data_IF_428840740328
#
_entry.id   IF_428840740328
#
_cell.length_a   1.000
_cell.length_b   1.000
_cell.length_c   1.000
_cell.angle_alpha   90.00
_cell.angle_beta   90.00
_cell.angle_gamma   90.00
#
_symmetry.space_group_name_H-M   'P 1'
#
loop_
_entity.id
_entity.type
_entity.pdbx_description
1 polymer ?
#
# COMPACT_ATOMS: atom_id res chain seq x y z
N UNK A 1 -31.31 30.41 10.61
CA UNK A 1 -30.89 29.25 10.21
C UNK A 1 -30.02 29.78 8.72
N UNK A 2 -29.26 30.60 8.95
CA UNK A 2 -28.21 31.68 7.56
C UNK A 2 -28.03 30.09 6.57
N UNK A 3 -28.81 30.27 5.77
CA UNK A 3 -28.49 29.12 4.39
C UNK A 3 -27.13 29.73 3.85
N UNK A 4 -25.99 29.24 3.47
CA UNK A 4 -24.74 29.32 3.59
C UNK A 4 -24.73 28.92 2.18
N UNK A 5 -24.46 30.39 1.44
CA UNK A 5 -24.61 30.27 -0.25
C UNK A 5 -23.57 29.44 -0.53
N UNK A 6 -23.98 28.34 -1.77
CA UNK A 6 -23.12 27.87 -2.53
C UNK A 6 -21.36 28.29 -2.94
N UNK A 7 -20.46 27.57 -2.97
CA UNK A 7 -19.40 28.14 -3.03
C UNK A 7 -19.12 28.65 -4.68
N UNK A 8 -18.67 29.58 -5.08
CA UNK A 8 -18.07 29.71 -6.54
C UNK A 8 -17.64 28.96 -7.19
N UNK A 9 -17.65 28.87 -8.32
CA UNK A 9 -16.89 28.03 -9.34
C UNK A 9 -15.55 27.98 -9.18
N UNK A 10 -15.22 29.41 -9.26
CA UNK A 10 -13.86 29.85 -8.59
C UNK A 10 -12.89 29.06 -7.60
N UNK A 11 -13.69 28.74 -6.66
CA UNK A 11 -13.10 27.86 -5.33
C UNK A 11 -12.94 26.14 -6.11
N UNK A 12 -14.02 25.70 -6.78
CA UNK A 12 -13.81 24.12 -7.28
C UNK A 12 -12.23 25.13 -7.78
N UNK A 13 -12.13 25.76 -9.20
CA UNK A 13 -10.97 25.24 -9.89
C UNK A 13 -9.83 25.59 -8.76
N UNK A 14 -9.94 26.29 -7.61
CA UNK A 14 -8.87 26.43 -6.53
C UNK A 14 -8.49 25.18 -5.98
N UNK A 15 -9.38 24.34 -5.40
CA UNK A 15 -9.42 23.04 -5.06
C UNK A 15 -8.66 22.08 -6.05
N UNK A 16 -9.20 21.97 -7.28
CA UNK A 16 -8.74 21.47 -8.31
C UNK A 16 -7.26 21.36 -8.68
N UNK A 17 -6.95 23.00 -8.33
CA UNK A 17 -5.21 23.11 -9.10
C UNK A 17 -4.78 23.02 -7.45
N UNK A 18 -4.51 22.84 -6.56
CA UNK A 18 -4.10 23.42 -4.72
C UNK A 18 -4.08 22.36 -4.04
N UNK A 19 -5.48 21.24 -3.86
CA UNK A 19 -5.69 20.59 -2.92
C UNK A 19 -4.48 19.56 -3.30
N UNK A 20 -3.43 18.95 -2.25
CA UNK A 20 -2.74 18.31 -1.56
C UNK A 20 -3.20 17.05 -1.73
N UNK A 21 -4.54 16.79 -0.78
CA UNK A 21 -5.23 15.53 -0.89
C UNK A 21 -5.43 14.84 -2.02
N UNK A 22 -6.07 15.66 -3.16
CA UNK A 22 -6.82 15.59 -4.34
C UNK A 22 -5.75 15.05 -5.15
N UNK A 23 -4.12 15.54 -5.71
CA UNK A 23 -3.15 15.49 -6.16
C UNK A 23 -2.79 14.07 -5.48
N UNK A 24 -2.43 13.72 -4.16
CA UNK A 24 -1.72 12.94 -3.80
C UNK A 24 -2.47 11.18 -3.66
N UNK A 25 -3.98 11.62 -3.49
CA UNK A 25 -5.12 10.41 -4.10
C UNK A 25 -4.94 10.06 -5.70
N UNK A 26 -4.80 11.24 -6.44
CA UNK A 26 -5.15 10.54 -8.07
C UNK A 26 -3.60 9.83 -8.37
N UNK A 27 -2.46 10.94 -7.65
CA UNK A 27 -1.15 9.90 -7.78
C UNK A 27 -1.25 8.24 -7.16
N UNK A 28 -1.71 8.17 -5.98
CA UNK A 28 -1.69 7.15 -5.07
C UNK A 28 -2.35 5.60 -6.79
N UNK A 29 -3.55 6.07 -7.02
CA UNK A 29 -4.65 5.54 -7.86
C UNK A 29 -4.04 5.02 -8.73
N UNK A 30 -3.29 5.96 -9.94
CA UNK A 30 -2.67 6.22 -11.08
C UNK A 30 -1.73 4.99 -10.68
N UNK A 31 -1.00 5.23 -9.99
CA UNK A 31 0.30 3.80 -9.37
C UNK A 31 -0.21 2.74 -9.19
N UNK A 32 -1.36 2.67 -8.12
CA UNK A 32 -1.92 0.70 -8.16
C UNK A 32 -1.98 0.46 -9.35
N UNK A 33 -3.19 1.24 -10.18
CA UNK A 33 -3.69 0.82 -11.35
C UNK A 33 -2.35 0.16 -11.91
N UNK A 34 -1.52 1.04 -11.71
CA UNK A 34 -0.42 0.38 -13.07
C UNK A 34 0.43 -0.60 -12.65
N UNK A 35 0.97 -0.82 -11.04
CA UNK A 35 1.30 -2.17 -10.53
C UNK A 35 0.50 -3.12 -10.66
N UNK A 36 -0.97 -3.03 -10.31
CA UNK A 36 -2.08 -3.84 -10.60
C UNK A 36 -2.32 -4.87 -11.80
N UNK A 37 -2.23 -3.91 -13.10
CA UNK A 37 -1.90 -4.50 -14.56
C UNK A 37 -0.34 -5.18 -14.55
N UNK A 38 0.86 -4.74 -14.08
CA UNK A 38 1.96 -5.53 -13.86
C UNK A 38 1.79 -7.08 -13.06
N UNK A 39 1.61 -6.66 -12.01
CA UNK A 39 1.14 -7.84 -11.08
C UNK A 39 0.02 -9.21 -11.83
N UNK A 40 -0.90 -8.42 -12.36
CA UNK A 40 -2.15 -9.01 -13.63
C UNK A 40 -1.17 -10.91 -13.60
N UNK A 41 -0.67 -10.62 -13.86
CA UNK A 41 -0.73 -12.54 -14.37
C UNK A 41 0.36 -13.55 -13.42
N UNK A 42 0.14 -12.79 -11.92
CA UNK A 42 1.02 -12.97 -10.81
C UNK A 42 -0.37 -13.66 -9.72
N UNK A 43 -1.16 -12.96 -10.15
CA UNK A 43 -2.63 -12.94 -9.79
C UNK A 43 -2.42 -12.08 -7.77
N UNK A 44 -1.94 -11.48 -8.26
CA UNK A 44 -2.10 -10.11 -7.12
C UNK A 44 -2.15 -9.11 -7.35
N UNK A 45 -2.56 -7.81 -6.29
CA UNK A 45 -2.59 -6.23 -6.51
C UNK A 45 -1.50 -5.88 -6.20
N UNK A 46 -1.65 -4.73 -6.27
CA UNK A 46 -0.36 -3.70 -5.59
C UNK A 46 -0.55 -3.73 -4.02
N UNK A 47 -1.60 -3.55 -3.62
CA UNK A 47 -1.85 -3.73 -2.08
C UNK A 47 -1.26 -5.49 -1.38
N UNK A 48 -1.74 -6.44 -2.45
CA UNK A 48 -1.33 -7.39 -1.74
C UNK A 48 0.30 -7.33 -1.85
N UNK A 49 0.75 -6.97 -2.84
CA UNK A 49 2.08 -7.07 -3.17
C UNK A 49 2.73 -6.73 -1.73
N UNK A 50 2.00 -5.41 -1.09
CA UNK A 50 3.02 -4.37 -0.30
C UNK A 50 2.51 -5.22 0.78
N UNK A 51 1.45 -5.98 0.95
CA UNK A 51 1.16 -6.70 2.42
C UNK A 51 1.94 -7.45 2.74
N UNK A 52 2.41 -8.74 1.47
CA UNK A 52 2.89 -9.82 1.53
C UNK A 52 4.44 -9.56 2.13
N UNK A 53 4.67 -8.19 1.45
CA UNK A 53 6.34 -7.58 1.47
C UNK A 53 6.49 -7.29 3.00
N UNK A 54 5.58 -6.56 3.47
CA UNK A 54 5.60 -6.10 5.05
C UNK A 54 5.84 -7.27 5.73
N UNK A 55 5.75 -8.61 5.59
CA UNK A 55 5.39 -9.93 6.08
C UNK A 55 6.97 -10.72 5.54
N UNK A 56 7.74 -9.81 4.79
CA UNK A 56 9.10 -10.66 4.46
C UNK A 56 10.07 -10.43 5.46
N UNK A 57 10.01 -11.23 6.77
CA UNK A 57 10.98 -10.51 7.74
C UNK A 57 11.20 -12.40 8.50
N UNK A 58 12.42 -11.68 9.54
CA UNK A 58 12.78 -12.69 10.12
C UNK A 58 12.01 -14.05 11.39
N UNK A 59 10.83 -12.34 11.90
CA UNK A 59 10.22 -12.75 12.87
C UNK A 59 8.92 -12.53 12.09
N UNK A 60 7.76 -13.54 12.90
CA UNK A 60 6.26 -13.09 12.72
C UNK A 60 6.26 -11.69 12.82
N UNK A 61 4.82 -10.37 12.42
CA UNK A 61 4.97 -9.78 12.70
C UNK A 61 3.10 -9.43 13.29
N UNK A 62 3.13 -8.22 14.38
CA UNK A 62 1.59 -8.16 15.18
C UNK A 62 1.34 -7.40 13.62
N UNK A 63 0.00 -7.24 13.86
CA UNK A 63 -1.47 -6.85 13.23
C UNK A 63 -0.97 -5.50 12.99
N UNK A 64 -0.80 -5.08 14.41
CA UNK A 64 -0.26 -2.97 14.68
C UNK A 64 0.86 -2.54 14.27
N UNK A 65 1.82 -3.29 14.24
CA UNK A 65 2.86 -3.40 13.42
C UNK A 65 2.85 -2.80 11.87
N UNK A 66 2.46 -4.43 11.21
CA UNK A 66 1.78 -3.72 9.90
C UNK A 66 0.80 -2.88 9.28
N UNK A 67 -0.84 -2.52 10.51
CA UNK A 67 -1.11 -1.20 10.43
C UNK A 67 -0.14 -0.12 10.37
N UNK A 68 0.53 0.25 11.23
CA UNK A 68 1.29 1.15 11.24
C UNK A 68 2.14 1.50 9.87
N UNK A 69 3.21 0.02 9.53
CA UNK A 69 3.40 0.72 8.76
C UNK A 69 2.86 0.97 7.07
N UNK A 70 1.95 0.10 6.86
CA UNK A 70 1.02 0.20 5.79
C UNK A 70 0.09 1.80 5.65
N UNK A 71 0.12 2.14 6.95
CA UNK A 71 -0.90 3.35 6.90
C UNK A 71 -2.35 2.65 7.06
N UNK A 72 -2.71 1.73 7.37
CA UNK A 72 -3.99 1.20 7.54
C UNK A 72 -4.46 1.08 8.75
N UNK A 73 -5.99 0.90 9.12
CA UNK A 73 -6.42 0.42 9.99
C UNK A 73 -6.34 -0.84 10.37
N UNK A 74 -7.14 -1.15 11.65
CA UNK A 74 -6.89 -2.48 11.54
C UNK A 74 -7.97 -3.49 10.93
N UNK A 75 -9.06 -2.78 10.78
CA UNK A 75 -10.33 -3.56 10.33
C UNK A 75 -9.86 -3.59 8.88
N UNK A 76 -9.30 -3.01 8.32
CA UNK A 76 -9.22 -3.01 6.86
C UNK A 76 -8.13 -3.71 6.58
N UNK A 77 -7.15 -3.48 7.52
CA UNK A 77 -5.99 -4.98 7.47
C UNK A 77 -6.88 -6.00 7.60
N UNK A 78 -7.17 -6.54 8.21
CA UNK A 78 -7.85 -7.72 8.82
C UNK A 78 -8.40 -8.49 7.55
N UNK A 79 -9.27 -7.45 6.71
CA UNK A 79 -10.23 -7.85 5.40
C UNK A 79 -9.00 -8.70 4.52
N UNK A 80 -8.13 -7.12 4.18
CA UNK A 80 -7.26 -7.98 3.28
C UNK A 80 -6.14 -8.79 3.07
N UNK A 81 -5.78 -9.47 4.57
CA UNK A 81 -5.55 -10.66 5.05
C UNK A 81 -6.26 -11.47 4.59
N UNK A 82 -7.55 -12.40 4.57
CA UNK A 82 -8.47 -13.14 4.46
C UNK A 82 -8.02 -13.58 3.19
N UNK A 83 -8.34 -12.68 1.90
CA UNK A 83 -7.68 -13.60 0.86
C UNK A 83 -6.55 -14.21 0.33
N UNK A 84 -5.38 -13.31 1.18
CA UNK A 84 -4.34 -14.13 1.14
C UNK A 84 -3.78 -15.48 2.13
N UNK A 85 -4.37 -15.18 3.10
CA UNK A 85 -4.32 -16.26 3.81
C UNK A 85 -5.48 -17.52 3.39
N UNK A 86 -6.51 -17.61 2.45
CA UNK A 86 -6.82 -18.94 2.11
C UNK A 86 -6.30 -19.48 1.01
N UNK A 87 -5.21 -18.57 0.39
CA UNK A 87 -4.72 -18.95 -0.78
C UNK A 87 -3.06 -19.82 -0.54
N UNK A 88 -2.96 -19.48 0.84
CA UNK A 88 -2.08 -19.84 1.90
C UNK A 88 -0.92 -19.41 1.65
N UNK A 89 -1.10 -17.78 1.04
CA UNK A 89 0.35 -17.26 1.16
C UNK A 89 0.91 -16.33 2.44
N UNK A 90 -0.14 -16.46 3.07
CA UNK A 90 0.32 -16.33 4.36
C UNK A 90 0.09 -17.09 5.52
N UNK A 91 0.01 -16.92 6.78
CA UNK A 91 -0.86 -17.62 8.09
C UNK A 91 -0.95 -16.41 8.92
N UNK A 92 -2.11 -16.67 10.14
CA UNK A 92 -2.56 -15.79 10.55
C UNK A 92 -1.93 -16.78 11.78
N UNK A 93 -1.47 -16.04 13.31
CA UNK A 93 -1.64 -17.68 14.25
C UNK A 93 -1.93 -16.50 15.61
N UNK A 94 -1.63 -17.28 16.86
CA UNK A 94 -1.83 -16.58 18.21
C UNK A 94 -0.65 -16.21 18.64
N UNK A 95 -0.31 -15.03 19.18
CA UNK A 95 1.46 -14.77 19.50
C UNK A 95 1.53 -15.69 20.64
N UNK A 96 2.86 -15.89 20.96
CA UNK A 96 3.20 -16.93 21.50
C UNK A 96 3.34 -16.22 23.20
N UNK A 97 3.96 -15.02 23.00
CA UNK A 97 4.25 -14.21 23.92
C UNK A 97 2.41 -13.40 24.45
N UNK A 98 1.92 -13.29 23.55
CA UNK A 98 0.49 -12.86 24.08
C UNK A 98 -0.75 -13.53 23.33
N UNK A 99 -1.50 -14.26 24.23
CA UNK A 99 -2.55 -14.52 23.18
C UNK A 99 -3.88 -14.01 22.63
N UNK A 100 -3.87 -12.36 23.12
CA UNK A 100 -4.58 -11.92 22.77
C UNK A 100 -4.22 -10.74 21.36
N UNK A 101 -2.74 -11.09 20.71
CA UNK A 101 -2.55 -10.72 20.00
C UNK A 101 -2.21 -12.04 18.79
N UNK A 102 -2.28 -11.33 17.30
CA UNK A 102 -2.58 -12.35 16.46
C UNK A 102 -0.69 -12.12 15.68
N UNK A 103 0.24 -13.05 15.26
CA UNK A 103 1.34 -12.91 14.57
C UNK A 103 0.97 -13.24 12.84
N UNK A 104 1.18 -12.54 12.25
CA UNK A 104 1.67 -12.82 10.81
C UNK A 104 2.68 -13.28 10.38
N UNK A 105 2.81 -14.52 9.71
CA UNK A 105 3.98 -14.76 8.75
C UNK A 105 3.55 -15.04 7.51
N UNK A 106 4.63 -14.92 6.69
CA UNK A 106 4.83 -15.56 5.74
C UNK A 106 4.88 -17.13 5.00
N UNK A 107 4.38 -18.04 4.34
CA UNK A 107 4.26 -19.35 4.07
C UNK A 107 5.04 -19.40 2.93
N UNK A 108 6.38 -20.74 2.53
CA UNK A 108 7.06 -20.75 1.99
C UNK A 108 6.20 -20.42 -0.01
N UNK A 109 5.21 -20.78 -0.01
CA UNK A 109 4.43 -20.29 -1.05
C UNK A 109 4.23 -18.57 -1.28
N UNK A 110 4.03 -18.31 0.01
CA UNK A 110 4.20 -16.45 -0.19
C UNK A 110 5.49 -15.84 -0.38
N UNK A 111 6.48 -16.36 0.32
CA UNK A 111 8.23 -16.69 0.06
C UNK A 111 8.47 -16.59 -1.78
N UNK A 112 7.87 -17.88 -2.22
CA UNK A 112 8.65 -17.89 -3.30
C UNK A 112 7.26 -17.57 -4.53
N UNK A 113 5.83 -16.48 -3.95
CA UNK A 113 5.29 -15.46 -5.03
C UNK A 113 6.35 -14.81 -4.81
N UNK A 114 6.89 -13.76 -4.01
CA UNK A 114 7.39 -12.36 -3.38
C UNK A 114 8.55 -12.61 -4.19
N UNK A 115 9.28 -13.94 -4.68
CA UNK A 115 10.71 -14.40 -5.61
C UNK A 115 10.43 -13.29 -6.82
N UNK A 116 8.74 -13.89 -7.63
CA UNK A 116 9.15 -13.84 -8.79
C UNK A 116 8.13 -12.29 -9.10
N UNK A 117 7.38 -11.83 -7.97
CA UNK A 117 6.74 -10.36 -7.97
C UNK A 117 8.15 -9.25 -7.63
N UNK A 118 8.61 -9.12 -6.93
CA UNK A 118 10.20 -8.46 -6.92
C UNK A 118 10.76 -7.91 -8.26
N UNK A 119 10.73 -8.75 -9.22
CA UNK A 119 11.69 -8.26 -10.76
C UNK A 119 10.59 -7.60 -11.50
N UNK A 120 9.19 -8.12 -11.12
CA UNK A 120 8.27 -6.90 -11.85
C UNK A 120 8.29 -6.33 -11.42
N UNK A 121 7.95 -5.92 -9.96
CA UNK A 121 8.03 -4.67 -8.86
C UNK A 121 9.34 -3.62 -9.58
N UNK A 122 10.49 -4.29 -9.76
CA UNK A 122 11.60 -3.19 -9.83
C UNK A 122 11.57 -2.83 -11.11
N UNK A 123 10.88 -3.65 -12.33
CA UNK A 123 10.95 -3.10 -13.90
C UNK A 123 9.95 -1.66 -13.60
N UNK A 124 8.53 -1.89 -13.71
CA UNK A 124 7.59 -1.26 -13.55
C UNK A 124 7.87 0.35 -12.50
N UNK A 125 8.78 0.37 -11.10
CA UNK A 125 8.85 0.60 -10.73
C UNK A 125 10.41 2.26 -11.17
N UNK A 126 11.38 1.34 -11.86
CA UNK A 126 12.26 2.08 -12.24
C UNK A 126 11.39 2.82 -14.01
N UNK A 127 10.58 2.16 -14.33
CA UNK A 127 9.82 3.38 -15.14
C UNK A 127 8.81 4.37 -14.70
N UNK A 128 8.60 4.09 -13.65
CA UNK A 128 8.03 5.65 -13.01
C UNK A 128 8.82 6.42 -11.92
N UNK A 129 10.39 6.28 -11.95
CA UNK A 129 11.36 6.60 -11.69
C UNK A 129 11.86 8.12 -12.85
N UNK A 130 11.63 6.62 -14.34
CA UNK A 130 12.37 7.93 -15.04
C UNK A 130 11.86 9.05 -15.82
N UNK A 131 10.15 8.73 -15.20
CA UNK A 131 9.13 10.08 -15.67
C UNK A 131 9.05 11.01 -14.83
N UNK A 132 9.63 11.17 -13.66
CA UNK A 132 10.18 11.84 -12.61
C UNK A 132 11.30 12.46 -12.72
N UNK A 133 12.43 11.57 -13.38
CA UNK A 133 13.89 12.10 -12.43
C UNK A 133 14.05 11.43 -11.25
N UNK A 134 15.33 10.43 -11.07
CA UNK A 134 16.06 10.04 -9.78
C UNK A 134 15.95 11.04 -8.57
N UNK A 135 16.80 12.02 -8.45
CA UNK A 135 16.94 13.18 -7.82
C UNK A 135 15.35 13.73 -7.15
N UNK A 136 14.26 13.89 -8.08
CA UNK A 136 13.46 14.06 -7.63
C UNK A 136 12.33 13.02 -7.16
N UNK A 137 12.14 11.76 -7.12
CA UNK A 137 11.65 10.69 -6.66
C UNK A 137 12.08 10.79 -5.34
N UNK A 138 13.62 10.72 -5.23
CA UNK A 138 13.88 10.81 -3.46
C UNK A 138 13.55 12.18 -2.84
N UNK A 139 13.12 13.45 -3.67
CA UNK A 139 12.69 14.50 -2.72
C UNK A 139 10.95 14.19 -2.56
N UNK A 140 10.41 13.16 -3.99
CA UNK A 140 9.36 12.76 -3.78
C UNK A 140 8.47 12.22 -2.64
N UNK A 141 9.72 10.89 -2.04
CA UNK A 141 9.94 10.06 -1.24
C UNK A 141 9.18 10.55 0.03
N UNK A 142 10.30 11.83 0.36
CA UNK A 142 10.70 12.35 1.82
C UNK A 142 9.21 13.02 2.06
N UNK A 143 8.97 13.95 0.65
CA UNK A 143 7.64 14.80 1.01
C UNK A 143 6.13 14.25 1.45
N UNK A 144 6.44 13.08 0.34
CA UNK A 144 5.16 12.31 1.06
C UNK A 144 5.50 11.53 2.42
N UNK A 145 6.69 11.18 3.00
CA UNK A 145 6.62 10.77 4.03
C UNK A 145 6.13 11.83 5.24
N UNK A 146 6.88 12.92 5.29
CA UNK A 146 6.32 14.30 6.08
C UNK A 146 4.86 14.29 5.98
N UNK A 147 3.95 13.43 5.37
CA UNK A 147 2.61 13.54 5.16
C UNK A 147 1.83 12.78 5.87
N UNK A 148 2.91 11.18 6.41
CA UNK A 148 2.08 9.97 6.71
C UNK A 148 2.39 10.32 8.62
#
# INVERSE_FOLDING_TARGET
>A
MSKRAAPPVSVTHQVRDACLCLHVQRAARALARRFDDAFRPLGITSGQFSLLMSLNRATPASIGAVATLLAMDRTTLTANLRPLERRGLLKVSVDPDDRRRRALALTPAGRKLLGVAVPVWKRTHAEIERKIGASDADRLRADLRALA
#
